data_IF_348023165444
#
_entry.id   IF_348023165444
#
_cell.length_a   1.000
_cell.length_b   1.000
_cell.length_c   1.000
_cell.angle_alpha   90.00
_cell.angle_beta   90.00
_cell.angle_gamma   90.00
#
_symmetry.space_group_name_H-M   'P 1'
#
loop_
_entity.id
_entity.type
_entity.pdbx_description
1 polymer ?
#
# COMPACT_ATOMS: atom_id res chain seq x y z
N UNK A 1 19.76 -13.16 -3.98
CA UNK A 1 18.29 -13.13 -4.50
C UNK A 1 17.21 -12.67 -4.05
N UNK A 2 16.84 -11.84 -3.84
CA UNK A 2 15.56 -11.04 -2.61
C UNK A 2 13.86 -11.87 -3.78
N UNK A 3 13.59 -11.82 -3.03
CA UNK A 3 11.82 -12.73 -3.13
C UNK A 3 10.43 -11.61 -1.81
N UNK A 4 9.74 -11.35 -2.75
CA UNK A 4 8.58 -11.19 -1.88
C UNK A 4 7.12 -11.78 -2.30
N UNK A 5 6.29 -11.92 -1.35
CA UNK A 5 5.22 -12.78 -1.94
C UNK A 5 4.14 -12.67 -1.27
N UNK A 6 2.40 -11.90 -1.86
CA UNK A 6 1.80 -11.13 -1.37
C UNK A 6 0.42 -12.48 -1.72
N UNK A 7 -0.55 -12.32 -0.90
CA UNK A 7 -1.70 -12.52 -0.98
C UNK A 7 -2.93 -11.72 -0.48
N UNK A 8 -3.83 -11.70 -1.41
CA UNK A 8 -4.70 -10.28 -1.95
C UNK A 8 -6.55 -11.17 -2.13
N UNK A 9 -7.30 -10.80 -0.72
CA UNK A 9 -8.87 -10.85 -1.34
C UNK A 9 -9.41 -10.10 -2.00
N UNK A 10 -9.56 -10.88 -3.03
CA UNK A 10 -10.62 -10.04 -3.99
C UNK A 10 -11.86 -9.55 -3.79
N UNK A 11 -12.46 -9.61 -2.58
CA UNK A 11 -13.65 -9.06 -1.89
C UNK A 11 -13.49 -7.87 -1.41
N UNK A 12 -12.32 -8.25 -0.55
CA UNK A 12 -11.65 -6.93 0.58
C UNK A 12 -11.35 -5.78 -0.69
N UNK A 13 -10.28 -6.65 -1.43
CA UNK A 13 -10.17 -5.18 -2.42
C UNK A 13 -10.90 -4.88 -3.64
N UNK A 14 -12.44 -4.93 -3.54
CA UNK A 14 -13.32 -4.56 -4.62
C UNK A 14 -13.84 -3.27 -3.16
N UNK A 15 -14.14 -3.67 -2.60
CA UNK A 15 -13.97 -2.63 -1.03
C UNK A 15 -13.81 -1.11 -1.52
N UNK A 16 -12.45 -1.53 -1.78
CA UNK A 16 -11.28 0.01 -1.89
C UNK A 16 -10.84 0.18 -3.09
N UNK A 17 -11.71 -0.85 -4.36
CA UNK A 17 -11.63 -0.26 -5.68
C UNK A 17 -13.05 0.10 -6.38
N UNK A 18 -14.04 -0.31 -5.53
CA UNK A 18 -15.20 0.72 -5.71
C UNK A 18 -15.04 1.88 -5.88
N UNK A 19 -14.34 2.58 -5.03
CA UNK A 19 -13.97 4.49 -5.02
C UNK A 19 -12.59 5.21 -6.00
N UNK A 20 -13.27 5.72 -7.02
CA UNK A 20 -12.20 5.98 -8.46
C UNK A 20 -11.23 6.82 -7.88
N UNK A 21 -10.98 7.23 -6.44
CA UNK A 21 -10.03 8.35 -5.65
C UNK A 21 -8.61 6.73 -5.71
N UNK A 22 -8.86 5.63 -5.31
CA UNK A 22 -8.15 4.81 -4.16
C UNK A 22 -7.68 3.76 -5.61
N UNK A 23 -8.16 3.81 -6.65
CA UNK A 23 -8.26 3.58 -7.89
C UNK A 23 -6.94 4.24 -8.51
N UNK A 24 -7.21 5.76 -8.76
CA UNK A 24 -6.12 6.18 -9.31
C UNK A 24 -4.71 6.83 -8.46
N UNK A 25 -4.65 6.61 -7.24
CA UNK A 25 -3.78 6.85 -5.89
C UNK A 25 -2.66 5.22 -6.58
N UNK A 26 -3.43 4.05 -6.46
CA UNK A 26 -2.66 3.09 -6.61
C UNK A 26 -2.24 2.06 -8.18
N UNK A 27 -3.35 3.02 -9.38
CA UNK A 27 -2.84 2.30 -10.61
C UNK A 27 -2.43 3.49 -11.28
N UNK A 28 -1.09 3.38 -12.00
CA UNK A 28 -1.15 4.61 -13.51
C UNK A 28 -2.27 4.54 -14.42
N UNK A 29 -2.73 5.47 -15.10
CA UNK A 29 -3.20 5.66 -16.37
C UNK A 29 -3.42 3.98 -17.23
N UNK A 30 -2.19 3.72 -17.74
CA UNK A 30 -1.98 2.60 -18.19
C UNK A 30 -2.60 0.95 -17.52
N UNK A 31 -2.68 1.12 -16.65
CA UNK A 31 -2.80 -0.11 -15.80
C UNK A 31 -4.47 0.03 -15.35
N UNK A 32 -5.04 1.34 -15.20
CA UNK A 32 -6.47 1.47 -15.03
C UNK A 32 -7.37 1.15 -16.94
N UNK A 33 -6.69 1.65 -18.00
CA UNK A 33 -6.73 1.64 -19.29
C UNK A 33 -6.96 -0.08 -19.98
N UNK A 34 -6.09 -0.69 -19.26
CA UNK A 34 -6.03 -2.31 -19.94
C UNK A 34 -7.05 -2.99 -19.18
N UNK A 35 -7.32 -2.87 -17.54
CA UNK A 35 -8.47 -3.41 -16.86
C UNK A 35 -9.62 -2.68 -17.66
N UNK A 36 -9.93 -1.54 -17.79
CA UNK A 36 -11.02 -1.13 -18.57
C UNK A 36 -11.61 -1.96 -19.33
N UNK A 37 -10.82 -2.46 -20.19
CA UNK A 37 -11.21 -3.31 -22.05
C UNK A 37 -11.77 -4.55 -21.42
N UNK A 38 -11.80 -5.05 -20.06
CA UNK A 38 -12.57 -6.07 -19.83
C UNK A 38 -13.54 -6.06 -19.71
N UNK A 39 -14.72 -6.74 -18.93
CA UNK A 39 -16.07 -6.47 -18.52
C UNK A 39 -15.61 -6.59 -16.67
N UNK A 40 -16.63 -6.08 -15.89
CA UNK A 40 -16.23 -5.24 -14.66
C UNK A 40 -15.70 -6.22 -14.04
N UNK A 41 -16.99 -7.78 -14.01
CA UNK A 41 -15.88 -8.84 -12.89
C UNK A 41 -13.93 -8.85 -13.82
N UNK A 42 -13.97 -9.06 -14.55
CA UNK A 42 -12.52 -9.14 -14.74
C UNK A 42 -11.65 -8.17 -14.61
N UNK A 43 -12.30 -6.72 -14.73
CA UNK A 43 -11.55 -5.78 -14.89
C UNK A 43 -11.15 -5.31 -12.91
N UNK A 44 -12.14 -5.89 -12.08
CA UNK A 44 -11.87 -6.31 -10.60
C UNK A 44 -10.47 -6.95 -10.36
N UNK A 45 -11.17 -8.05 -10.46
CA UNK A 45 -9.57 -9.41 -10.76
C UNK A 45 -8.39 -9.16 -11.19
N UNK A 46 -8.46 -8.80 -12.64
CA UNK A 46 -7.02 -7.75 -13.00
C UNK A 46 -6.47 -7.27 -11.99
N UNK A 47 -7.40 -5.50 -11.36
CA UNK A 47 -6.66 -5.02 -10.52
C UNK A 47 -6.28 -5.46 -8.88
N UNK A 48 -7.27 -6.59 -8.83
CA UNK A 48 -6.25 -7.73 -7.40
C UNK A 48 -5.43 -7.52 -7.49
N UNK A 49 -5.03 -8.63 -8.67
CA UNK A 49 -3.67 -8.85 -9.04
C UNK A 49 -2.55 -8.36 -9.32
N UNK A 50 -2.95 -7.30 -9.99
CA UNK A 50 -2.00 -6.05 -9.89
C UNK A 50 -1.46 -5.84 -8.71
N UNK A 51 -2.75 -5.29 -7.85
CA UNK A 51 -2.37 -4.74 -6.52
C UNK A 51 -1.19 -5.88 -5.39
N UNK A 52 -1.97 -7.40 -5.81
CA UNK A 52 -0.66 -7.78 -5.19
C UNK A 52 0.48 -8.29 -5.78
N UNK A 53 0.43 -8.23 -7.14
CA UNK A 53 2.18 -7.89 -7.77
C UNK A 53 2.84 -6.65 -7.03
N UNK A 54 2.14 -5.38 -7.00
CA UNK A 54 2.83 -4.01 -6.43
C UNK A 54 3.36 -4.75 -4.88
N UNK A 55 2.52 -5.28 -4.19
CA UNK A 55 2.70 -5.41 -2.62
C UNK A 55 3.95 -6.97 -2.63
N UNK A 56 4.08 -7.40 -3.43
CA UNK A 56 5.34 -8.56 -3.73
C UNK A 56 6.26 -8.05 -4.22
N UNK A 57 6.34 -7.05 -5.19
CA UNK A 57 7.27 -6.09 -5.58
C UNK A 57 7.77 -5.28 -4.59
N UNK A 58 7.00 -4.53 -3.82
CA UNK A 58 6.95 -3.65 -2.61
C UNK A 58 8.14 -4.61 -1.64
N UNK A 59 7.73 -5.52 -1.00
CA UNK A 59 8.10 -6.45 -0.27
C UNK A 59 9.33 -7.16 -0.80
N UNK A 60 9.70 -7.24 -2.12
CA UNK A 60 11.43 -7.65 -2.62
C UNK A 60 11.61 -6.50 -2.73
N UNK A 61 11.74 -5.30 -2.73
CA UNK A 61 12.29 -4.25 -2.89
C UNK A 61 13.10 -3.63 -1.12
N UNK A 62 12.29 -4.53 -0.19
CA UNK A 62 12.66 -4.49 0.98
C UNK A 62 12.34 -2.85 1.69
N UNK A 63 11.32 -2.36 1.14
CA UNK A 63 10.47 -1.49 1.64
C UNK A 63 8.81 -1.40 2.02
N UNK A 64 8.25 -0.78 2.57
CA UNK A 64 7.17 -0.54 2.88
C UNK A 64 6.68 0.57 1.91
N UNK A 65 5.52 0.73 1.07
CA UNK A 65 4.97 1.82 0.40
C UNK A 65 5.28 3.46 2.06
N UNK A 66 4.89 4.55 1.22
CA UNK A 66 5.85 5.42 2.01
C UNK A 66 7.36 5.36 3.07
N UNK A 67 7.83 4.55 2.95
CA UNK A 67 9.14 4.72 3.17
C UNK A 67 10.37 4.65 1.73
N UNK A 68 10.06 5.65 0.77
CA UNK A 68 10.38 6.22 -0.07
C UNK A 68 10.03 5.39 -1.78
N UNK A 69 8.75 4.92 -1.21
CA UNK A 69 7.97 4.33 -2.58
C UNK A 69 6.43 4.36 -2.44
N UNK A 70 6.20 4.76 -3.74
CA UNK A 70 5.05 4.94 -3.95
C UNK A 70 3.96 3.80 -4.49
N UNK A 71 2.97 3.89 -4.31
CA UNK A 71 1.71 2.43 -5.95
C UNK A 71 2.30 2.48 -6.83
N UNK A 72 1.78 3.97 -7.54
CA UNK A 72 2.54 4.25 -8.61
C UNK A 72 3.98 3.78 -8.95
N UNK A 73 5.12 4.18 -8.59
CA UNK A 73 6.36 3.47 -8.63
C UNK A 73 6.66 2.28 -9.18
N UNK A 74 5.41 1.59 -8.96
CA UNK A 74 5.31 -0.29 -9.69
C UNK A 74 4.15 -0.09 -10.87
N UNK A 75 4.88 -0.18 -12.35
CA UNK A 75 3.76 -0.43 -12.71
C UNK A 75 3.54 -2.00 -13.30
N UNK A 76 2.38 -2.14 -13.00
CA UNK A 76 2.17 -4.05 -13.68
C UNK A 76 1.26 -3.79 -14.82
N UNK A 77 1.50 -4.09 -15.80
CA UNK A 77 1.32 -4.15 -17.33
C UNK A 77 1.57 -5.57 -17.53
N UNK A 78 1.04 -6.13 -18.79
CA UNK A 78 1.19 -7.29 -19.32
C UNK A 78 2.19 -7.53 -20.79
N UNK A 79 2.26 -9.05 -21.21
CA UNK A 79 2.96 -8.91 -22.91
C UNK A 79 2.11 -9.06 -23.50
N UNK A 80 2.38 -9.37 -24.43
CA UNK A 80 1.21 -9.93 -25.89
C UNK A 80 0.73 -11.23 -25.47
N UNK A 81 1.74 -12.20 -24.86
CA UNK A 81 1.09 -13.64 -23.99
C UNK A 81 0.27 -13.66 -22.96
N UNK A 82 0.22 -12.21 -22.08
CA UNK A 82 -0.23 -12.70 -21.54
C UNK A 82 0.11 -12.45 -19.83
N UNK A 83 1.68 -12.73 -19.78
CA UNK A 83 2.49 -12.58 -18.52
C UNK A 83 2.46 -11.50 -17.97
N UNK A 84 2.38 -11.34 -16.17
CA UNK A 84 2.73 -9.98 -15.90
C UNK A 84 3.88 -9.37 -16.26
N UNK A 85 4.37 -7.96 -16.21
CA UNK A 85 5.61 -7.64 -16.45
C UNK A 85 5.40 -6.21 -15.70
N UNK A 86 6.75 -6.11 -14.97
CA UNK A 86 6.77 -4.60 -14.03
C UNK A 86 8.06 -3.59 -14.33
N UNK A 87 7.41 -2.48 -14.28
CA UNK A 87 8.09 -1.24 -14.54
C UNK A 87 8.16 -0.58 -13.12
N UNK A 88 9.61 -0.39 -12.70
CA UNK A 88 10.05 0.35 -11.70
C UNK A 88 10.07 1.66 -12.18
N UNK A 89 9.45 2.69 -11.57
CA UNK A 89 9.81 4.35 -11.73
C UNK A 89 10.11 5.09 -10.40
N UNK A 90 10.26 6.19 -10.46
CA UNK A 90 10.87 7.03 -9.56
C UNK A 90 11.36 6.41 -7.81
N UNK A 91 10.72 6.57 -6.55
CA UNK A 91 11.71 5.61 -5.54
C UNK A 91 12.02 4.21 -5.82
N UNK A 92 10.99 3.32 -6.64
CA UNK A 92 11.27 2.05 -6.71
C UNK A 92 12.17 1.45 -7.35
N UNK A 93 12.23 2.58 -8.47
CA UNK A 93 13.65 2.27 -9.61
C UNK A 93 14.88 2.52 -8.58
N UNK A 94 14.88 4.34 -7.54
CA UNK A 94 16.13 4.40 -7.22
C UNK A 94 16.74 3.07 -5.86
N UNK A 95 15.58 2.61 -5.21
CA UNK A 95 16.10 1.48 -4.21
C UNK A 95 16.27 0.18 -4.75
N UNK A 96 16.10 0.01 -5.71
CA UNK A 96 16.05 -1.11 -6.96
C UNK A 96 17.79 -1.13 -7.33
N UNK A 97 18.02 0.14 -8.21
CA UNK A 97 19.81 0.03 -8.44
C UNK A 97 20.55 0.53 -7.24
N UNK A 98 19.71 1.08 -5.97
CA UNK A 98 20.85 1.09 -4.89
C UNK A 98 21.34 -0.39 -4.36
N UNK A 99 19.91 -1.24 -4.72
CA UNK A 99 20.16 -2.86 -4.01
C UNK A 99 20.90 -3.82 -5.42
N UNK A 100 21.05 -3.03 -6.52
CA UNK A 100 21.90 -4.06 -7.51
C UNK A 100 21.10 -5.06 -8.00
N UNK A 101 19.56 -4.30 -8.35
CA UNK A 101 19.15 -5.38 -8.49
C UNK A 101 19.02 -5.95 -10.34
N UNK A 102 18.80 -6.98 -10.00
CA UNK A 102 18.63 -7.75 -11.84
C UNK A 102 17.38 -7.45 -12.54
N UNK A 103 17.22 -8.16 -13.44
CA UNK A 103 15.61 -8.51 -14.21
C UNK A 103 14.33 -9.08 -12.49
N UNK A 104 13.58 -8.23 -12.36
CA UNK A 104 12.75 -8.59 -12.06
C UNK A 104 11.71 -9.62 -12.59
N UNK A 105 11.50 -10.95 -11.74
CA UNK A 105 10.39 -11.52 -12.78
C UNK A 105 9.19 -11.93 -11.53
N UNK A 106 8.17 -11.56 -12.26
CA UNK A 106 6.68 -11.90 -11.13
C UNK A 106 5.83 -12.79 -11.77
N UNK A 107 5.23 -13.29 -10.98
CA UNK A 107 4.01 -14.37 -11.07
C UNK A 107 3.23 -14.40 -10.52
N UNK A 108 1.41 -14.32 -11.17
CA UNK A 108 0.20 -14.93 -10.04
C UNK A 108 -0.49 -15.41 -10.54
N UNK A 109 -1.38 -16.44 -9.22
CA UNK A 109 -2.24 -17.14 -9.53
C UNK A 109 -3.31 -16.47 -8.71
N UNK A 110 -4.60 -16.88 -9.44
CA UNK A 110 -5.65 -16.70 -8.84
C UNK A 110 -6.68 -18.06 -8.76
N UNK A 111 -7.43 -17.77 -7.41
CA UNK A 111 -8.81 -18.96 -7.44
C UNK A 111 -9.20 -18.23 -6.60
N UNK A 112 -10.81 -18.91 -6.75
CA UNK A 112 -12.08 -18.15 -6.17
C UNK A 112 -11.94 -16.58 -5.97
N UNK A 113 -11.95 -16.35 -4.73
CA UNK A 113 -11.46 -14.94 -4.12
C UNK A 113 -10.29 -14.83 -3.82
N UNK A 114 -8.82 -15.32 -4.22
CA UNK A 114 -8.24 -15.09 -3.83
C UNK A 114 -6.74 -15.17 -4.76
N UNK A 115 -5.76 -14.00 -4.46
CA UNK A 115 -4.81 -13.99 -5.68
C UNK A 115 -3.58 -14.37 -4.65
N UNK A 116 -2.56 -14.68 -5.47
CA UNK A 116 -1.45 -14.86 -4.71
C UNK A 116 -0.70 -14.10 -5.76
N UNK A 117 0.76 -13.07 -5.46
CA UNK A 117 1.56 -12.71 -6.54
C UNK A 117 2.97 -13.09 -5.71
N UNK A 118 4.05 -13.54 -6.41
CA UNK A 118 5.39 -13.49 -6.40
C UNK A 118 6.14 -12.69 -6.91
N UNK A 119 7.00 -11.78 -6.27
CA UNK A 119 8.49 -11.05 -7.26
C UNK A 119 9.76 -11.79 -6.65
N UNK A 120 10.31 -11.50 -7.76
CA UNK A 120 11.84 -11.89 -7.16
C UNK A 120 12.77 -11.32 -8.30
N UNK A 121 14.25 -10.97 -7.89
CA UNK A 121 15.17 -10.76 -8.11
C UNK A 121 16.35 -10.80 -8.07
N UNK A 122 17.48 -11.13 -9.17
CA UNK A 122 19.08 -10.95 -8.98
C UNK A 122 19.42 -9.78 -8.08
N UNK A 123 20.32 -10.23 -6.99
CA UNK A 123 20.52 -9.10 -6.12
C UNK A 123 22.47 -9.14 -6.26
N UNK A 124 23.06 -7.91 -6.52
CA UNK A 124 24.17 -8.21 -5.97
C UNK A 124 24.61 -7.22 -4.46
N UNK A 125 24.09 -6.76 -4.09
CA UNK A 125 24.07 -5.84 -2.71
C UNK A 125 23.23 -6.61 -1.00
N UNK A 126 23.85 -6.53 -0.12
CA UNK A 126 22.92 -6.63 0.65
C UNK A 126 21.58 -6.00 0.92
N UNK A 127 20.23 -6.29 1.73
CA UNK A 127 19.28 -5.39 1.89
C UNK A 127 20.13 -4.31 2.76
N UNK A 128 19.85 -2.88 2.81
CA UNK A 128 19.96 -1.69 3.72
C UNK A 128 18.54 -1.66 5.17
N UNK A 129 19.12 -1.65 5.99
CA UNK A 129 17.78 -1.43 6.66
C UNK A 129 17.41 0.09 6.64
N UNK A 130 15.80 0.40 6.21
CA UNK A 130 15.40 1.43 6.40
C UNK A 130 15.62 2.19 7.74
N UNK A 131 16.00 3.37 7.61
CA UNK A 131 16.03 4.39 8.57
C UNK A 131 14.75 5.17 8.83
N UNK A 132 13.89 5.18 9.82
CA UNK A 132 12.46 5.73 9.80
C UNK A 132 13.25 7.04 10.41
N UNK A 133 12.30 8.19 9.58
CA UNK A 133 12.42 9.70 10.15
C UNK A 133 12.14 9.82 11.43
N UNK A 134 12.58 10.72 12.41
CA UNK A 134 11.69 10.74 13.76
C UNK A 134 10.32 11.60 13.05
N UNK A 135 9.46 11.00 13.86
CA UNK A 135 8.00 11.72 13.80
C UNK A 135 7.39 13.00 14.03
N UNK A 136 6.97 13.93 13.30
CA UNK A 136 6.74 15.19 14.02
C UNK A 136 6.70 15.49 14.70
N UNK A 137 6.47 16.46 15.81
CA UNK A 137 5.95 17.05 16.96
C UNK A 137 4.88 17.60 16.90
N UNK A 138 3.18 16.74 16.38
CA UNK A 138 2.16 17.74 16.64
C UNK A 138 1.52 18.18 17.84
N UNK A 139 0.97 19.12 18.53
CA UNK A 139 0.63 19.04 19.88
C UNK A 139 -0.64 17.94 19.71
N UNK A 140 -0.61 17.24 20.18
CA UNK A 140 -2.03 15.96 20.31
C UNK A 140 -3.04 16.35 21.64
N UNK A 141 -4.07 16.67 20.72
CA UNK A 141 -5.44 16.75 21.70
C UNK A 141 -6.17 15.12 21.74
N UNK A 142 -5.80 14.69 22.85
CA UNK A 142 -5.91 13.80 23.59
C UNK A 142 -7.46 12.52 23.22
N UNK A 143 -8.56 13.46 23.23
CA UNK A 143 -9.94 13.13 22.71
C UNK A 143 -10.15 12.60 20.97
N UNK A 144 -9.29 13.59 20.23
CA UNK A 144 -9.23 13.34 18.84
C UNK A 144 -8.18 11.71 18.65
N UNK A 145 -6.92 11.74 19.78
CA UNK A 145 -6.18 10.73 19.27
C UNK A 145 -6.51 9.59 20.00
N UNK A 146 -7.55 9.38 21.04
CA UNK A 146 -7.99 8.62 20.98
C UNK A 146 -9.57 7.96 20.15
N UNK A 147 -10.04 8.80 19.65
CA UNK A 147 -11.15 8.76 18.81
C UNK A 147 -10.42 7.65 17.33
N UNK A 148 -9.58 8.45 17.03
CA UNK A 148 -8.56 8.03 15.87
C UNK A 148 -7.64 6.40 16.35
N UNK A 149 -8.01 6.30 17.42
CA UNK A 149 -7.09 4.92 17.68
C UNK A 149 -8.29 3.89 17.52
N UNK A 150 -9.35 4.46 18.04
CA UNK A 150 -10.31 3.58 18.39
C UNK A 150 -10.99 3.20 16.84
N UNK A 151 -10.66 3.87 15.88
CA UNK A 151 -11.06 3.97 14.87
C UNK A 151 -10.54 2.83 13.92
N UNK A 152 -8.97 2.82 13.98
CA UNK A 152 -8.14 1.79 13.51
C UNK A 152 -8.45 0.66 14.42
N UNK A 153 -8.59 0.66 15.77
CA UNK A 153 -8.71 -0.78 16.14
C UNK A 153 -9.77 -1.32 15.84
N UNK A 154 -11.17 -0.89 15.83
CA UNK A 154 -12.02 -1.64 15.31
C UNK A 154 -12.01 -2.15 13.63
N UNK A 155 -11.02 -1.48 12.75
CA UNK A 155 -10.50 -1.93 11.40
C UNK A 155 -9.60 -2.89 11.24
N UNK A 156 -8.41 -3.05 12.21
CA UNK A 156 -7.61 -3.60 12.61
C UNK A 156 -7.92 -5.41 13.23
N UNK A 157 -9.29 -4.84 13.83
CA UNK A 157 -9.68 -6.19 14.44
C UNK A 157 -8.68 -6.60 16.13
N UNK A 158 -7.80 -5.17 16.52
CA UNK A 158 -6.98 -5.29 17.68
C UNK A 158 -7.76 -4.55 18.66
N UNK A 159 -7.20 -4.15 19.89
CA UNK A 159 -7.28 -3.08 20.84
C UNK A 159 -6.90 -1.79 20.85
N UNK A 160 -7.18 -0.76 21.27
CA UNK A 160 -7.00 0.32 20.88
C UNK A 160 -5.86 0.92 21.44
N UNK A 161 -5.45 0.05 22.46
CA UNK A 161 -4.17 0.52 23.23
C UNK A 161 -2.96 -0.20 22.80
N UNK A 162 -3.17 -1.44 21.95
CA UNK A 162 -2.29 -1.78 20.99
C UNK A 162 -1.79 -1.41 19.56
N UNK A 163 -2.90 -0.66 18.80
CA UNK A 163 -2.65 0.52 18.11
C UNK A 163 -2.31 1.99 18.73
N UNK A 164 -2.04 2.12 19.67
CA UNK A 164 -1.47 3.36 20.39
C UNK A 164 0.19 2.99 20.40
N UNK A 165 0.12 1.90 20.77
CA UNK A 165 1.77 1.31 21.07
C UNK A 165 2.33 1.17 19.73
N UNK A 166 1.37 0.40 18.99
CA UNK A 166 2.36 0.30 18.22
C UNK A 166 3.37 1.72 17.07
N UNK A 167 4.12 0.68 17.22
CA UNK A 167 5.55 1.84 16.13
C UNK A 167 5.63 1.46 14.88
N UNK A 168 4.82 0.26 14.39
CA UNK A 168 4.56 0.27 12.90
C UNK A 168 3.33 -0.39 12.53
N UNK A 169 1.95 -0.24 12.19
CA UNK A 169 0.98 -0.83 11.32
C UNK A 169 1.03 -1.83 10.75
N UNK A 170 2.21 -1.96 9.77
CA UNK A 170 2.54 -2.95 9.06
C UNK A 170 3.08 -3.90 9.76
N UNK A 171 4.40 -3.58 10.60
CA UNK A 171 5.08 -4.37 11.45
C UNK A 171 4.72 -4.90 12.39
N UNK A 172 4.03 -4.19 13.82
CA UNK A 172 3.83 -4.61 14.14
C UNK A 172 2.12 -5.24 14.72
N UNK A 173 1.31 -5.02 13.62
CA UNK A 173 0.04 -4.98 13.52
C UNK A 173 -0.15 -5.55 12.39
N UNK A 174 0.50 -6.32 11.50
CA UNK A 174 0.53 -7.00 10.59
C UNK A 174 -0.25 -6.67 9.40
N UNK A 175 -0.93 -5.11 9.68
CA UNK A 175 -2.06 -4.32 8.64
C UNK A 175 -1.14 -4.28 7.30
N UNK A 176 -2.15 -4.51 6.21
CA UNK A 176 -1.72 -4.34 4.93
C UNK A 176 -2.16 -3.24 4.23
N UNK A 177 -1.75 -2.78 3.34
CA UNK A 177 -2.01 -1.57 2.51
C UNK A 177 -3.15 -1.40 2.11
N UNK A 178 -3.88 -2.37 1.62
CA UNK A 178 -5.94 -2.13 1.54
C UNK A 178 -6.08 -1.48 3.10
N UNK A 179 -5.91 -2.08 4.08
CA UNK A 179 -6.56 -1.77 5.06
C UNK A 179 -6.12 -0.50 5.36
N UNK A 180 -4.99 0.18 5.18
CA UNK A 180 -4.63 1.66 5.30
C UNK A 180 -5.20 2.22 4.58
N UNK A 181 -5.60 1.94 3.47
CA UNK A 181 -6.70 2.68 2.04
C UNK A 181 -8.14 2.41 2.81
N UNK A 182 -8.59 0.94 3.60
CA UNK A 182 -9.99 1.69 4.46
C UNK A 182 -9.67 2.52 4.94
N UNK A 183 -8.75 2.49 6.22
CA UNK A 183 -8.98 3.43 7.44
C UNK A 183 -8.68 5.01 6.61
N UNK A 184 -7.67 5.12 5.65
CA UNK A 184 -8.03 6.28 5.07
C UNK A 184 -9.30 6.80 4.25
N UNK A 185 -10.24 6.14 3.77
CA UNK A 185 -11.61 6.08 3.63
C UNK A 185 -12.78 6.39 4.93
N UNK A 186 -12.52 5.53 5.96
CA UNK A 186 -13.00 6.13 7.31
C UNK A 186 -12.78 7.47 7.71
N UNK A 187 -11.50 7.93 8.24
CA UNK A 187 -10.90 8.62 8.32
C UNK A 187 -11.59 10.15 7.61
N UNK A 188 -11.22 9.96 6.34
CA UNK A 188 -12.12 11.14 5.51
C UNK A 188 -13.35 11.12 5.37
N UNK A 189 -13.86 10.30 5.26
CA UNK A 189 -15.79 10.27 6.00
C UNK A 189 -16.00 10.88 7.17
N UNK A 190 -15.40 10.44 8.34
CA UNK A 190 -15.53 10.80 9.59
C UNK A 190 -15.72 12.20 9.73
N UNK A 191 -14.42 12.87 9.29
CA UNK A 191 -13.79 14.52 9.56
C UNK A 191 -14.31 14.92 8.66
N UNK A 192 -15.07 14.64 7.24
CA UNK A 192 -14.74 15.37 6.09
C UNK A 192 -13.93 16.06 5.81
N UNK A 193 -13.07 15.68 5.62
CA UNK A 193 -11.34 16.00 4.89
C UNK A 193 -11.49 15.68 3.90
N UNK A 194 -9.95 16.06 3.18
CA UNK A 194 -9.27 14.93 1.79
C UNK A 194 -7.78 15.18 2.47
N UNK A 195 -7.26 14.05 2.57
CA UNK A 195 -5.47 14.27 2.45
C UNK A 195 -5.36 13.82 1.69
N UNK A 196 -4.20 14.86 1.11
CA UNK A 196 -3.39 14.48 0.41
C UNK A 196 -2.42 13.38 -0.15
N UNK A 197 -2.07 12.89 -1.08
CA UNK A 197 -1.20 11.65 -1.57
C UNK A 197 -0.27 11.45 -0.58
N UNK A 198 0.49 12.53 -0.27
CA UNK A 198 1.64 12.60 0.16
C UNK A 198 1.40 12.50 1.61
N UNK A 199 0.38 12.94 2.20
CA UNK A 199 -0.11 12.76 3.99
C UNK A 199 -0.72 10.87 3.77
N UNK A 200 -1.10 10.21 3.03
CA UNK A 200 -1.45 9.24 2.87
C UNK A 200 -0.02 8.54 3.61
N UNK A 201 0.85 7.91 2.62
CA UNK A 201 1.98 7.93 3.03
C UNK A 201 2.98 7.79 4.07
N UNK A 202 2.39 8.37 4.71
CA UNK A 202 2.81 9.23 6.50
C UNK A 202 1.81 8.31 7.28
N UNK A 203 0.82 7.40 6.84
CA UNK A 203 0.02 6.89 7.67
C UNK A 203 0.59 5.81 8.21
N UNK A 204 2.02 5.56 8.92
CA UNK A 204 1.98 4.59 9.03
C UNK A 204 2.35 3.60 10.33
N UNK A 205 1.76 4.66 11.65
CA UNK A 205 1.88 4.59 12.65
C UNK A 205 0.43 5.90 13.39
N UNK A 206 -0.28 5.24 14.75
CA UNK A 206 -0.98 6.53 15.51
C UNK A 206 -0.64 8.02 15.21
N UNK A 207 0.48 8.09 16.09
CA UNK A 207 0.87 9.66 15.70
C UNK A 207 1.06 10.27 14.37
N UNK A 208 1.92 9.37 13.62
CA UNK A 208 1.87 10.04 12.42
C UNK A 208 0.65 10.14 11.37
N UNK A 209 -0.37 9.20 12.00
CA UNK A 209 -1.55 9.51 11.31
C UNK A 209 -2.62 10.88 11.93
N UNK A 210 -2.46 10.49 12.90
CA UNK A 210 -3.07 11.95 14.16
C UNK A 210 -2.45 13.14 13.02
N UNK A 211 -1.28 13.51 12.91
CA UNK A 211 -0.28 14.27 12.61
C UNK A 211 -1.07 14.87 11.00
N UNK A 212 -0.78 13.29 10.12
CA UNK A 212 -1.43 13.85 8.70
C UNK A 212 -2.85 14.25 8.71
N UNK A 213 -3.98 13.97 9.73
CA UNK A 213 -5.08 14.53 9.94
C UNK A 213 -5.16 15.63 10.46
N UNK A 214 -4.62 15.82 11.51
CA UNK A 214 -4.51 17.35 12.20
C UNK A 214 -4.44 18.21 10.98
N UNK A 215 -3.11 18.03 10.14
CA UNK A 215 -2.43 18.94 9.37
C UNK A 215 -4.24 19.36 8.05
N UNK A 216 -4.89 18.44 7.95
CA UNK A 216 -5.90 18.31 6.73
C UNK A 216 -7.06 18.73 7.40
N UNK A 217 -7.46 18.77 8.61
CA UNK A 217 -8.44 18.87 9.41
C UNK A 217 -8.50 20.61 10.29
N UNK A 218 -7.45 21.25 10.15
CA UNK A 218 -7.20 22.27 10.81
C UNK A 218 -7.01 22.16 12.03
N UNK A 219 -6.52 21.49 12.90
CA UNK A 219 -6.25 20.61 14.47
C UNK A 219 -5.11 21.45 15.09
#
# INVERSE_FOLDING_TARGET
>A
MRIGVDLMSIPRFAEVAAHRRYRTLVFTPVELEQAARMGAERSLERLAGRFSVKEATCKMLGRGFGQGLRWRDIEVTNDDWGAPLVTLGGGAAQIAEEAGLEEIVVTLSHQADLVVAVAAAGCARPPRPFRRAAAPSVPVVPARFDELAALAADLFSVPATEVATATSFAGDLGVTSVVVIELLARIEHRYGIRIPEAGIYRMTDLPRTYGVVAEAAGW
#
